data_IF_188816887277
#
_entry.id   IF_188816887277
#
_cell.length_a   1.000
_cell.length_b   1.000
_cell.length_c   1.000
_cell.angle_alpha   90.00
_cell.angle_beta   90.00
_cell.angle_gamma   90.00
#
_symmetry.space_group_name_H-M   'P 1'
#
loop_
_entity.id
_entity.type
_entity.pdbx_description
1 polymer ?
#
# COMPACT_ATOMS: atom_id res chain seq x y z
N UNK A 1 17.93 2.61 -13.19
CA UNK A 1 17.14 2.10 -14.46
C UNK A 1 17.15 0.53 -14.33
N UNK A 2 18.60 -0.16 -14.15
CA UNK A 2 19.18 -1.48 -13.82
C UNK A 2 18.72 -2.11 -12.59
N UNK A 3 18.59 -1.50 -11.60
CA UNK A 3 18.18 -1.76 -10.32
C UNK A 3 16.93 -2.50 -10.25
N UNK A 4 15.95 -1.35 -10.27
CA UNK A 4 14.40 -1.28 -10.60
C UNK A 4 13.81 -2.52 -11.94
N UNK A 5 14.78 -2.75 -12.90
CA UNK A 5 13.92 -3.99 -13.78
C UNK A 5 14.29 -5.06 -13.13
N UNK A 6 15.56 -5.20 -12.22
CA UNK A 6 15.95 -6.46 -11.81
C UNK A 6 14.50 -6.82 -10.66
N UNK A 7 14.67 -5.71 -10.11
CA UNK A 7 13.60 -6.23 -8.73
C UNK A 7 12.50 -6.48 -8.88
N UNK A 8 11.77 -5.51 -10.55
CA UNK A 8 9.99 -5.84 -10.96
C UNK A 8 10.56 -6.87 -11.23
N UNK A 9 11.32 -7.87 -12.11
CA UNK A 9 11.25 -9.27 -12.43
C UNK A 9 11.23 -10.02 -11.60
N UNK A 10 12.12 -9.91 -10.66
CA UNK A 10 12.58 -10.77 -9.70
C UNK A 10 11.09 -11.18 -8.60
N UNK A 11 10.65 -9.69 -8.00
CA UNK A 11 9.26 -9.70 -7.76
C UNK A 11 8.23 -10.11 -8.15
N UNK A 12 7.91 -9.91 -9.22
CA UNK A 12 6.66 -10.66 -10.26
C UNK A 12 7.49 -12.01 -10.20
N UNK A 13 8.24 -12.66 -11.18
CA UNK A 13 8.44 -14.30 -10.55
C UNK A 13 8.48 -15.02 -9.31
N UNK A 14 8.94 -14.53 -8.05
CA UNK A 14 8.91 -14.42 -6.97
C UNK A 14 7.27 -14.87 -6.21
N UNK A 15 6.30 -14.08 -6.26
CA UNK A 15 5.23 -14.26 -6.10
C UNK A 15 4.47 -15.01 -7.40
N UNK A 16 4.66 -15.49 -8.51
CA UNK A 16 3.95 -15.96 -9.50
C UNK A 16 4.03 -17.35 -8.80
N UNK A 17 5.38 -17.55 -8.56
CA UNK A 17 6.23 -19.04 -8.72
C UNK A 17 5.54 -19.50 -7.03
N UNK A 18 5.17 -18.35 -6.30
CA UNK A 18 4.30 -19.00 -4.63
C UNK A 18 3.04 -18.88 -5.38
N UNK A 19 2.34 -18.25 -5.24
CA UNK A 19 1.34 -18.28 -6.06
C UNK A 19 0.33 -20.10 -6.70
N UNK A 20 1.96 -20.27 -7.65
CA UNK A 20 1.46 -21.38 -8.77
C UNK A 20 1.73 -22.80 -7.85
N UNK A 21 2.70 -22.53 -6.64
CA UNK A 21 3.49 -24.00 -5.75
C UNK A 21 1.93 -23.85 -4.84
N UNK A 22 1.56 -22.62 -4.09
CA UNK A 22 0.32 -22.47 -3.04
C UNK A 22 -1.02 -22.90 -3.78
N UNK A 23 -1.02 -22.58 -5.08
CA UNK A 23 -2.60 -23.89 -6.11
C UNK A 23 -2.77 -24.88 -5.97
N UNK A 24 -1.09 -25.47 -6.21
CA UNK A 24 -0.71 -26.96 -6.51
C UNK A 24 -0.87 -27.99 -5.43
N UNK A 25 0.04 -27.03 -4.25
CA UNK A 25 -0.28 -27.97 -3.33
C UNK A 25 -1.29 -27.35 -2.14
N UNK A 26 -1.99 -26.87 -2.26
CA UNK A 26 -3.15 -26.16 -1.11
C UNK A 26 -3.99 -26.23 -1.83
N UNK A 27 -5.40 -27.19 -1.61
CA UNK A 27 -6.27 -27.49 -1.48
C UNK A 27 -7.36 -26.23 -0.87
N UNK A 28 -6.82 -24.97 -0.35
CA UNK A 28 -7.07 -23.74 0.33
C UNK A 28 -8.71 -23.38 -0.50
N UNK A 29 -9.28 -24.54 -0.95
CA UNK A 29 -10.74 -23.29 -1.63
C UNK A 29 -11.75 -23.52 -0.32
N UNK A 30 -12.11 -22.64 0.05
CA UNK A 30 -13.54 -22.05 1.01
C UNK A 30 -14.20 -23.42 1.13
N UNK A 31 -14.57 -23.89 -0.25
CA UNK A 31 -15.66 -24.62 -0.16
C UNK A 31 -14.96 -25.93 0.48
N UNK A 32 -13.51 -26.45 0.42
CA UNK A 32 -13.37 -27.85 0.99
C UNK A 32 -13.31 -27.50 2.74
N UNK A 33 -13.57 -26.27 2.92
CA UNK A 33 -13.25 -25.72 4.87
C UNK A 33 -14.21 -26.63 5.35
N UNK A 34 -14.16 -27.48 6.64
CA UNK A 34 -15.21 -28.22 7.22
C UNK A 34 -15.58 -27.23 7.73
N UNK A 35 -14.80 -26.22 8.75
CA UNK A 35 -15.16 -25.24 9.74
C UNK A 35 -16.66 -24.15 8.64
N UNK A 36 -16.32 -24.01 7.64
CA UNK A 36 -16.93 -23.04 6.50
C UNK A 36 -18.46 -23.76 6.45
N UNK A 37 -18.40 -25.23 6.08
CA UNK A 37 -19.41 -25.81 5.89
C UNK A 37 -20.38 -26.18 7.00
N UNK A 38 -19.80 -26.56 7.85
CA UNK A 38 -20.68 -26.20 9.63
C UNK A 38 -21.06 -25.39 9.37
N UNK A 39 -20.49 -24.09 9.64
CA UNK A 39 -20.74 -22.58 10.01
C UNK A 39 -22.45 -22.49 8.54
N UNK A 40 -22.03 -23.11 7.21
CA UNK A 40 -22.67 -22.96 6.30
C UNK A 40 -24.11 -23.12 6.57
N UNK A 41 -24.05 -24.41 7.02
CA UNK A 41 -25.18 -25.52 7.41
C UNK A 41 -26.33 -25.25 8.67
N UNK A 42 -25.55 -24.76 9.62
CA UNK A 42 -25.86 -24.15 10.76
C UNK A 42 -26.50 -22.95 10.38
N UNK A 43 -26.34 -22.34 9.42
CA UNK A 43 -26.82 -20.90 9.07
C UNK A 43 -26.28 -19.73 9.04
N UNK A 44 -25.13 -19.88 9.47
CA UNK A 44 -23.85 -18.65 10.71
C UNK A 44 -23.62 -18.09 9.69
N UNK A 45 -23.13 -18.60 8.31
CA UNK A 45 -22.62 -17.13 7.44
C UNK A 45 -23.61 -17.97 6.09
N UNK A 46 -23.66 -16.40 5.39
CA UNK A 46 -24.36 -16.61 4.19
C UNK A 46 -23.62 -17.03 3.22
N UNK A 47 -23.75 -17.30 2.13
CA UNK A 47 -23.29 -18.16 1.16
C UNK A 47 -22.95 -16.56 0.05
N UNK A 48 -21.58 -16.48 -0.50
CA UNK A 48 -21.35 -15.23 -1.28
C UNK A 48 -22.67 -15.12 -2.11
N UNK A 49 -23.45 -14.48 -2.24
CA UNK A 49 -24.78 -14.60 -2.99
C UNK A 49 -23.90 -13.40 -4.25
N UNK A 50 -24.04 -14.75 -5.07
CA UNK A 50 -23.41 -13.93 -7.16
C UNK A 50 -23.84 -13.01 -7.02
N UNK A 51 -22.95 -11.83 -7.53
CA UNK A 51 -22.51 -10.03 -7.01
C UNK A 51 -23.86 -9.73 -7.81
N UNK A 52 -25.08 -9.07 -6.95
CA UNK A 52 -26.24 -8.47 -6.98
C UNK A 52 -25.47 -7.84 -8.11
N UNK A 53 -26.62 -7.94 -9.54
CA UNK A 53 -26.02 -6.57 -10.54
C UNK A 53 -25.88 -5.55 -9.92
N UNK A 54 -25.41 -4.93 -9.23
CA UNK A 54 -25.50 -3.81 -8.83
C UNK A 54 -25.09 -2.83 -9.99
N UNK A 55 -26.03 -2.05 -10.44
CA UNK A 55 -26.34 -1.37 -11.40
C UNK A 55 -25.40 -0.15 -11.37
N UNK A 56 -24.16 -0.19 -11.80
CA UNK A 56 -23.26 0.63 -11.66
C UNK A 56 -24.36 2.38 -12.29
N UNK A 57 -23.94 2.97 -11.00
CA UNK A 57 -24.33 4.27 -11.23
C UNK A 57 -23.71 5.15 -12.03
N UNK A 58 -23.82 5.91 -13.00
CA UNK A 58 -23.80 6.32 -14.51
C UNK A 58 -22.94 7.57 -14.38
N UNK A 59 -22.78 7.80 -12.84
CA UNK A 59 -20.76 8.33 -12.99
C UNK A 59 -19.78 7.76 -12.17
N UNK A 60 -20.27 6.37 -12.10
CA UNK A 60 -19.09 5.63 -11.72
C UNK A 60 -18.07 5.65 -13.02
N UNK A 61 -18.55 5.34 -13.93
CA UNK A 61 -17.61 5.46 -15.39
C UNK A 61 -16.43 6.82 -15.04
N UNK A 62 -17.08 7.58 -15.47
CA UNK A 62 -16.49 9.17 -14.47
C UNK A 62 -15.72 9.41 -13.71
N UNK A 63 -15.99 8.83 -12.22
CA UNK A 63 -15.15 8.55 -11.72
C UNK A 63 -13.69 8.14 -11.60
N UNK A 64 -13.72 6.58 -12.31
CA UNK A 64 -12.88 5.82 -12.73
C UNK A 64 -11.90 6.55 -13.76
N UNK A 65 -12.25 7.09 -14.85
CA UNK A 65 -11.58 8.13 -15.94
C UNK A 65 -10.79 9.11 -15.19
N UNK A 66 -11.66 10.09 -14.22
CA UNK A 66 -11.08 11.37 -13.96
C UNK A 66 -9.65 10.67 -12.58
N UNK A 67 -9.92 9.43 -11.76
CA UNK A 67 -9.23 8.68 -11.06
C UNK A 67 -7.57 8.07 -12.08
N UNK A 68 -7.74 7.99 -13.14
CA UNK A 68 -6.80 7.15 -14.20
C UNK A 68 -5.94 8.86 -14.79
N UNK A 69 -6.72 9.58 -15.16
CA UNK A 69 -6.25 11.04 -15.31
C UNK A 69 -5.06 11.66 -14.02
N UNK A 70 -5.94 11.12 -12.90
CA UNK A 70 -5.06 11.68 -11.73
C UNK A 70 -4.17 11.07 -11.61
N UNK A 71 -3.61 9.52 -12.01
CA UNK A 71 -2.59 8.77 -11.63
C UNK A 71 -1.51 8.64 -12.64
N UNK A 72 -1.85 9.38 -14.16
CA UNK A 72 -1.05 9.62 -15.03
C UNK A 72 -0.52 11.20 -14.99
N UNK A 73 -1.03 11.89 -14.38
CA UNK A 73 -0.70 13.41 -14.13
C UNK A 73 0.42 13.02 -12.56
N UNK A 74 0.18 12.51 -11.99
CA UNK A 74 1.37 12.39 -10.91
C UNK A 74 2.08 11.65 -11.42
N UNK A 75 1.95 10.40 -12.15
CA UNK A 75 3.14 9.84 -12.51
C UNK A 75 4.63 10.56 -13.67
N UNK A 76 3.77 11.58 -14.29
CA UNK A 76 4.20 12.34 -14.98
C UNK A 76 4.87 13.43 -14.47
N UNK A 77 4.31 13.82 -13.64
CA UNK A 77 5.15 15.33 -12.74
C UNK A 77 6.17 14.08 -11.60
N UNK A 78 5.99 12.97 -11.06
CA UNK A 78 6.76 12.58 -10.24
C UNK A 78 8.35 12.44 -11.16
N UNK A 79 8.13 12.17 -12.67
CA UNK A 79 9.14 11.92 -13.21
C UNK A 79 10.04 13.09 -14.12
N UNK A 80 9.22 14.10 -13.93
CA UNK A 80 9.35 15.58 -14.70
C UNK A 80 10.22 16.10 -13.45
N UNK A 81 10.31 15.77 -12.48
CA UNK A 81 11.03 16.25 -11.17
C UNK A 81 12.15 15.13 -10.96
N UNK A 82 12.20 14.05 -11.27
CA UNK A 82 12.88 13.15 -11.36
C UNK A 82 14.20 14.35 -11.49
N UNK A 83 15.53 13.52 -10.84
CA UNK A 83 16.38 13.65 -11.13
C UNK A 83 17.75 12.99 -12.57
N UNK A 84 17.02 12.26 -13.03
CA UNK A 84 17.00 11.57 -14.09
C UNK A 84 16.41 11.73 -15.37
N UNK A 85 15.81 13.26 -15.42
CA UNK A 85 14.78 13.44 -16.30
C UNK A 85 15.30 15.19 -16.13
N UNK A 86 15.44 16.03 -15.39
CA UNK A 86 16.26 17.61 -15.11
C UNK A 86 15.37 18.95 -15.83
N UNK A 87 14.03 18.46 -16.02
CA UNK A 87 13.64 19.54 -16.66
C UNK A 87 13.01 20.21 -15.89
N UNK A 88 13.04 20.29 -14.27
CA UNK A 88 12.94 21.71 -13.25
C UNK A 88 13.80 21.49 -12.29
N UNK A 89 14.71 22.90 -12.76
CA UNK A 89 15.61 22.67 -11.65
C UNK A 89 15.83 23.38 -10.15
N UNK A 90 14.43 24.29 -10.29
CA UNK A 90 13.85 24.31 -8.73
C UNK A 90 12.50 24.09 -8.37
N UNK A 91 12.75 23.19 -7.56
CA UNK A 91 11.79 22.36 -7.20
C UNK A 91 11.32 22.81 -6.24
N UNK A 92 10.08 23.42 -6.33
CA UNK A 92 9.26 24.84 -5.28
C UNK A 92 8.30 23.74 -4.29
N UNK A 93 7.76 22.71 -5.06
CA UNK A 93 6.99 21.60 -4.50
C UNK A 93 7.49 20.50 -3.95
N UNK A 94 8.16 20.11 -3.33
CA UNK A 94 8.12 18.63 -2.37
C UNK A 94 7.49 17.27 -3.42
N UNK A 95 7.94 16.37 -3.73
CA UNK A 95 7.43 15.04 -4.17
C UNK A 95 6.20 14.43 -3.65
N UNK A 96 6.23 14.45 -1.94
CA UNK A 96 5.63 14.12 -0.90
C UNK A 96 4.09 14.81 -1.37
N UNK A 97 4.66 16.52 -1.43
CA UNK A 97 3.67 17.46 -1.04
C UNK A 97 2.77 17.85 -2.15
N UNK A 98 3.45 17.32 -3.55
CA UNK A 98 3.08 17.29 -5.17
C UNK A 98 1.77 16.44 -5.36
N UNK A 99 1.86 14.81 -4.54
CA UNK A 99 1.69 13.81 -4.60
C UNK A 99 0.49 14.02 -4.14
N UNK A 100 0.35 14.18 -2.41
CA UNK A 100 -0.75 14.75 -1.33
C UNK A 100 -1.37 15.45 -2.10
N UNK A 101 -1.44 16.94 -2.45
CA UNK A 101 -1.97 17.95 -3.38
C UNK A 101 -2.64 17.32 -4.53
N UNK A 102 -2.17 16.85 -5.51
CA UNK A 102 -2.89 15.98 -6.55
C UNK A 102 -3.60 14.64 -6.29
N UNK A 103 -3.15 14.24 -5.48
CA UNK A 103 -4.43 13.19 -4.97
C UNK A 103 -5.94 13.84 -4.03
N UNK A 104 -5.75 14.42 -3.27
CA UNK A 104 -6.59 15.44 -2.72
C UNK A 104 -7.62 16.33 -3.91
N UNK A 105 -6.52 16.65 -4.57
CA UNK A 105 -7.47 17.74 -5.49
C UNK A 105 -8.38 16.60 -6.83
N UNK A 106 -7.77 15.61 -7.37
CA UNK A 106 -8.31 14.27 -7.70
C UNK A 106 -9.79 13.90 -7.08
N UNK A 107 -9.61 13.71 -5.48
CA UNK A 107 -10.48 13.47 -5.24
C UNK A 107 -11.90 14.47 -5.30
N UNK A 108 -11.29 15.63 -4.85
CA UNK A 108 -11.92 16.83 -5.00
C UNK A 108 -13.04 17.03 -6.24
N UNK A 109 -12.21 17.04 -7.34
CA UNK A 109 -13.30 16.05 -8.42
C UNK A 109 -14.07 15.17 -8.61
N UNK A 110 -13.58 14.46 -8.13
CA UNK A 110 -14.36 12.75 -8.44
C UNK A 110 -15.70 13.60 -7.32
N UNK A 111 -15.82 14.26 -6.01
CA UNK A 111 -16.85 14.54 -5.13
C UNK A 111 -17.63 15.08 -5.82
N UNK A 112 -17.57 16.29 -6.63
CA UNK A 112 -17.48 17.80 -7.47
C UNK A 112 -18.70 16.79 -8.34
N UNK A 113 -17.87 16.30 -10.10
CA UNK A 113 -18.09 15.46 -10.56
C UNK A 113 -19.42 14.61 -11.22
N UNK A 114 -18.61 13.44 -9.83
CA UNK A 114 -19.78 12.77 -9.49
C UNK A 114 -21.08 12.55 -8.25
N UNK A 115 -21.39 13.79 -8.30
CA UNK A 115 -22.08 14.46 -7.17
C UNK A 115 -21.94 13.04 -5.87
N UNK A 116 -20.66 12.74 -5.69
CA UNK A 116 -20.93 11.65 -4.09
C UNK A 116 -21.48 12.86 -3.02
N UNK A 117 -22.32 11.46 -2.01
CA UNK A 117 -22.40 11.99 -1.16
C UNK A 117 -21.40 11.82 0.07
N UNK A 118 -20.99 13.08 0.53
CA UNK A 118 -20.05 13.02 1.31
C UNK A 118 -20.11 12.66 2.42
N UNK A 119 -21.35 12.51 3.25
CA UNK A 119 -21.67 11.85 4.39
C UNK A 119 -21.44 10.37 4.45
N UNK A 120 -21.84 9.70 3.19
CA UNK A 120 -21.53 8.34 2.67
C UNK A 120 -20.05 7.77 2.41
N UNK A 121 -19.56 8.61 2.45
CA UNK A 121 -17.81 8.72 2.33
C UNK A 121 -17.18 7.99 3.73
N UNK A 122 -16.93 8.54 4.57
CA UNK A 122 -16.66 8.23 5.96
C UNK A 122 -17.11 6.87 6.48
N UNK A 123 -18.21 6.79 6.01
CA UNK A 123 -19.24 5.43 6.64
C UNK A 123 -18.92 4.42 5.69
N UNK A 124 -17.97 4.57 4.62
CA UNK A 124 -17.76 3.32 3.44
C UNK A 124 -16.57 2.79 4.14
N UNK A 125 -16.39 1.22 3.71
CA UNK A 125 -15.35 0.09 4.84
C UNK A 125 -14.31 0.76 4.30
N UNK A 126 -14.07 1.34 2.97
CA UNK A 126 -12.70 1.86 3.17
C UNK A 126 -12.31 2.66 3.24
N UNK A 127 -12.91 3.91 3.73
CA UNK A 127 -12.62 5.26 4.53
C UNK A 127 -12.43 4.47 6.04
N UNK A 128 -12.79 4.02 6.43
CA UNK A 128 -12.89 3.13 7.97
C UNK A 128 -11.76 2.19 7.98
N UNK A 129 -11.19 1.28 6.65
CA UNK A 129 -9.99 0.21 6.96
C UNK A 129 -8.89 1.51 6.44
N UNK A 130 -8.72 2.46 6.02
CA UNK A 130 -7.82 3.17 5.38
C UNK A 130 -7.39 3.86 6.93
N UNK A 131 -8.90 4.64 7.51
CA UNK A 131 -8.52 5.62 8.74
C UNK A 131 -7.54 4.40 9.37
N UNK A 132 -8.48 3.46 10.05
CA UNK A 132 -7.43 2.53 11.29
C UNK A 132 -5.82 2.17 10.70
N UNK A 133 -5.69 2.24 9.45
CA UNK A 133 -4.17 1.82 9.15
C UNK A 133 -3.55 3.05 9.42
N UNK A 134 -3.66 4.15 8.93
CA UNK A 134 -2.85 5.30 9.40
C UNK A 134 -2.74 5.77 10.50
N UNK A 135 -3.66 5.18 11.73
CA UNK A 135 -3.42 5.44 12.71
C UNK A 135 -2.83 4.12 13.37
N UNK A 136 -2.88 3.38 12.77
CA UNK A 136 -1.70 1.83 13.41
C UNK A 136 -0.49 1.95 12.79
N UNK A 137 -0.50 2.52 11.53
CA UNK A 137 0.97 2.77 11.19
C UNK A 137 1.57 3.65 11.88
N UNK A 138 1.37 5.26 12.20
CA UNK A 138 1.67 5.88 12.64
C UNK A 138 1.63 6.41 14.39
N UNK A 139 1.01 5.04 14.79
CA UNK A 139 1.46 5.03 16.19
C UNK A 139 2.76 4.33 16.44
N UNK A 140 2.84 2.96 15.36
CA UNK A 140 4.46 2.16 15.73
C UNK A 140 4.95 3.33 14.92
N UNK A 141 5.13 3.63 14.09
CA UNK A 141 6.16 4.87 14.19
C UNK A 141 6.46 5.60 14.92
N UNK A 142 5.87 5.99 15.80
CA UNK A 142 6.02 7.47 16.48
C UNK A 142 6.54 6.64 17.79
N UNK A 143 5.76 5.47 18.30
CA UNK A 143 6.59 4.99 19.43
C UNK A 143 8.10 4.75 19.20
N UNK A 144 8.46 3.86 17.74
CA UNK A 144 9.27 3.30 17.79
C UNK A 144 10.35 4.63 17.33
N UNK A 145 10.05 5.81 16.51
CA UNK A 145 11.22 7.16 16.82
C UNK A 145 11.26 7.75 18.35
N UNK A 146 10.22 7.64 19.13
CA UNK A 146 10.55 8.07 20.33
C UNK A 146 11.46 7.12 21.52
N UNK A 147 11.38 5.99 21.21
CA UNK A 147 12.43 4.88 21.60
C UNK A 147 13.46 4.83 21.24
N UNK A 148 13.42 4.98 19.71
CA UNK A 148 15.15 5.22 18.98
C UNK A 148 15.68 6.83 19.65
N UNK A 149 14.98 7.71 19.75
CA UNK A 149 15.38 9.29 19.73
C UNK A 149 15.87 9.42 21.68
N UNK A 150 15.04 8.34 22.04
CA UNK A 150 15.70 8.41 23.64
C UNK A 150 17.05 7.53 23.89
N UNK A 151 17.31 6.70 23.16
CA UNK A 151 18.61 5.52 23.17
C UNK A 151 19.41 6.07 22.25
N UNK A 152 19.17 7.15 21.52
CA UNK A 152 20.23 7.41 20.17
C UNK A 152 21.38 7.04 20.45
N UNK A 153 21.78 7.93 21.25
CA UNK A 153 23.26 7.62 22.10
C UNK A 153 23.80 5.82 22.05
N UNK A 154 23.24 5.26 22.79
CA UNK A 154 23.72 3.77 23.40
C UNK A 154 23.27 3.09 22.25
N UNK A 155 22.47 3.40 21.20
CA UNK A 155 21.83 2.12 19.66
C UNK A 155 23.20 3.21 18.74
N UNK A 156 23.73 3.57 18.52
CA UNK A 156 24.29 4.13 17.76
C UNK A 156 25.87 3.62 18.19
N UNK A 157 26.52 3.52 19.40
CA UNK A 157 27.48 3.36 19.85
C UNK A 157 27.72 1.63 19.73
N UNK A 158 26.52 0.77 19.90
CA UNK A 158 26.23 -0.64 19.99
C UNK A 158 26.53 -0.93 18.47
N UNK A 159 25.66 -0.21 17.67
CA UNK A 159 25.82 -0.77 16.48
C UNK A 159 27.21 -0.26 15.87
N UNK A 160 27.83 0.63 16.08
CA UNK A 160 29.25 1.02 15.42
C UNK A 160 29.81 -0.40 16.11
N UNK A 161 30.06 -0.56 17.21
CA UNK A 161 30.62 -1.42 17.49
C UNK A 161 30.73 -3.21 17.17
N UNK A 162 29.49 -3.56 17.15
CA UNK A 162 29.01 -4.42 16.60
C UNK A 162 29.26 -4.51 14.74
N UNK A 163 29.02 -3.70 14.09
CA UNK A 163 29.17 -3.45 12.59
C UNK A 163 30.91 -3.57 12.20
N UNK A 164 31.27 -3.04 13.39
CA UNK A 164 32.89 -2.48 12.65
C UNK A 164 33.29 -3.98 13.22
N UNK A 165 32.85 -4.69 13.96
CA UNK A 165 33.69 -6.40 13.99
C UNK A 165 33.28 -7.41 13.51
N UNK A 166 31.63 -7.65 12.90
CA UNK A 166 31.23 -8.42 11.99
C UNK A 166 30.54 -7.85 10.87
N UNK A 167 31.11 -6.92 9.53
CA UNK A 167 30.56 -6.33 8.79
C UNK A 167 29.01 -7.20 7.36
N UNK A 168 29.35 -8.21 7.89
CA UNK A 168 28.78 -9.62 7.05
C UNK A 168 27.01 -9.35 8.35
N UNK A 169 26.93 -8.82 9.31
CA UNK A 169 25.78 -8.84 10.40
C UNK A 169 24.58 -7.40 9.88
N UNK A 170 25.41 -6.52 8.88
CA UNK A 170 24.48 -5.37 8.41
C UNK A 170 23.59 -5.99 7.18
N UNK A 171 23.59 -6.96 6.29
CA UNK A 171 22.99 -7.22 5.92
C UNK A 171 21.98 -8.89 6.06
N UNK A 172 22.41 -9.19 7.15
CA UNK A 172 21.29 -9.99 7.65
C UNK A 172 19.94 -9.04 8.49
N UNK A 173 20.45 -7.76 9.16
CA UNK A 173 19.63 -6.96 9.38
C UNK A 173 19.09 -6.11 8.85
N UNK A 174 19.41 -5.53 7.33
CA UNK A 174 18.91 -5.16 6.62
C UNK A 174 17.52 -6.14 5.48
N UNK A 175 18.22 -7.27 5.98
CA UNK A 175 17.05 -8.47 5.56
C UNK A 175 15.55 -8.66 6.41
N UNK A 176 16.11 -8.44 7.22
CA UNK A 176 15.29 -8.75 8.71
C UNK A 176 14.51 -6.87 8.76
N UNK A 177 14.74 -6.11 8.59
CA UNK A 177 14.19 -4.90 8.97
C UNK A 177 13.03 -4.80 7.35
N UNK A 178 13.62 -4.90 6.42
CA UNK A 178 13.11 -5.49 4.89
C UNK A 178 11.69 -6.40 5.28
N UNK A 179 11.73 -7.48 5.83
CA UNK A 179 10.66 -7.84 6.19
C UNK A 179 9.98 -7.61 6.75
N UNK A 180 9.38 -6.55 8.24
CA UNK A 180 9.16 -6.12 8.77
C UNK A 180 7.88 -4.67 8.60
N UNK A 181 8.84 -3.97 7.00
CA UNK A 181 8.52 -2.98 6.30
C UNK A 181 6.98 -3.50 5.14
#
# INVERSE_FOLDING_TARGET
PVLLGIWLFTTFVGCMLTAFIISLISDMKLDNDPVYRERLSKGLVSAPVKSVNKQLKPYARRSVAIFLIGVILVVLYASAISPTLGLIDNVVVSRDAAIMSLMLLVGGFITLFCKADINKIADSSVFKSGMVACICVLGVAWLGDTFVSGHSGEIKELARTTVSQYPALLAVVFFLAAMLL
#
